data_IF_802909314711
#
_entry.id   IF_802909314711
#
_cell.length_a   1.000
_cell.length_b   1.000
_cell.length_c   1.000
_cell.angle_alpha   90.00
_cell.angle_beta   90.00
_cell.angle_gamma   90.00
#
_symmetry.space_group_name_H-M   'P 1'
#
loop_
_entity.id
_entity.type
_entity.pdbx_description
1 polymer ?
#
# COMPACT_ATOMS: atom_id res chain seq x y z
N UNK A 1 21.84 -9.26 10.04
CA UNK A 1 20.98 -9.87 10.44
C UNK A 1 21.04 -10.84 8.85
N UNK A 2 20.53 -10.05 8.28
CA UNK A 2 20.02 -10.65 6.57
C UNK A 2 21.42 -11.34 6.02
N UNK A 3 22.62 -10.99 5.95
CA UNK A 3 23.77 -10.89 5.75
C UNK A 3 24.19 -12.04 5.78
N UNK A 4 24.04 -12.96 7.20
CA UNK A 4 24.57 -13.63 8.09
C UNK A 4 23.70 -15.01 7.14
N UNK A 5 22.12 -14.87 6.77
CA UNK A 5 21.62 -15.71 5.89
C UNK A 5 22.34 -16.02 4.50
N UNK A 6 22.52 -15.48 3.94
CA UNK A 6 23.03 -15.41 2.53
C UNK A 6 24.20 -16.55 2.86
N UNK A 7 25.39 -16.51 3.81
CA UNK A 7 26.16 -17.47 3.95
C UNK A 7 25.84 -18.40 4.50
N UNK A 8 25.08 -18.85 4.50
CA UNK A 8 24.11 -20.13 5.64
C UNK A 8 23.53 -21.42 4.55
N UNK A 9 24.03 -21.37 3.31
CA UNK A 9 24.19 -22.12 2.31
C UNK A 9 24.58 -23.63 2.61
N UNK A 10 23.76 -24.60 2.89
CA UNK A 10 24.44 -25.96 2.53
C UNK A 10 25.01 -26.54 1.50
N UNK A 11 26.13 -26.66 1.05
CA UNK A 11 26.56 -27.53 0.10
C UNK A 11 26.22 -29.12 -0.44
N UNK A 12 26.16 -29.18 -1.89
CA UNK A 12 25.77 -30.07 -2.66
C UNK A 12 26.24 -31.34 -2.08
N UNK A 13 25.59 -32.49 -1.62
CA UNK A 13 25.78 -33.85 -1.50
C UNK A 13 25.08 -34.78 -2.25
N UNK A 14 26.09 -35.76 -2.38
CA UNK A 14 25.58 -37.16 -3.26
C UNK A 14 24.56 -38.21 -2.56
N UNK A 15 23.52 -37.70 -1.43
CA UNK A 15 22.92 -38.71 -1.58
C UNK A 15 21.55 -37.53 -1.96
N UNK A 16 20.86 -38.12 -2.58
CA UNK A 16 19.34 -37.32 -3.61
C UNK A 16 18.44 -36.94 -2.77
N UNK A 17 18.20 -37.52 -1.23
CA UNK A 17 17.43 -37.32 -0.31
C UNK A 17 18.06 -36.35 0.65
N UNK A 18 19.37 -36.17 0.79
CA UNK A 18 19.84 -35.00 1.83
C UNK A 18 19.65 -33.68 0.54
N UNK A 19 19.95 -33.94 -1.19
CA UNK A 19 19.91 -32.74 -1.60
C UNK A 19 18.22 -32.18 -2.14
N UNK A 20 17.98 -33.18 -1.66
CA UNK A 20 16.24 -32.47 -1.70
C UNK A 20 15.80 -31.55 -0.74
N UNK A 21 16.33 -32.00 0.41
CA UNK A 21 16.36 -31.34 2.05
C UNK A 21 17.36 -29.21 1.80
N UNK A 22 18.53 -29.84 1.15
CA UNK A 22 19.09 -28.92 0.89
C UNK A 22 18.74 -27.55 -0.26
N UNK A 23 17.88 -28.33 -1.34
CA UNK A 23 17.16 -27.02 -2.11
C UNK A 23 16.40 -26.41 -1.13
N UNK A 24 15.35 -27.67 -0.76
CA UNK A 24 14.19 -27.01 0.42
C UNK A 24 14.40 -26.06 1.50
N UNK A 25 15.80 -26.35 2.13
CA UNK A 25 16.07 -25.34 3.17
C UNK A 25 16.69 -23.98 2.63
N UNK A 26 17.77 -24.33 1.22
CA UNK A 26 18.14 -22.89 0.69
C UNK A 26 17.02 -21.72 0.06
N UNK A 27 15.83 -22.08 -0.29
CA UNK A 27 14.84 -22.11 -0.48
C UNK A 27 13.71 -21.44 0.61
N UNK A 28 14.23 -21.92 1.05
CA UNK A 28 13.67 -21.29 2.13
C UNK A 28 14.54 -19.83 3.17
N UNK A 29 15.49 -20.12 3.29
CA UNK A 29 16.56 -19.11 3.28
C UNK A 29 16.38 -17.88 2.37
N UNK A 30 16.59 -17.98 0.98
CA UNK A 30 15.93 -17.12 0.18
C UNK A 30 15.00 -16.50 0.56
N UNK A 31 13.47 -16.87 0.39
CA UNK A 31 12.54 -16.25 1.01
C UNK A 31 12.85 -15.30 2.24
N UNK A 32 13.35 -16.03 3.37
CA UNK A 32 13.41 -15.36 4.30
C UNK A 32 14.06 -14.12 4.37
N UNK A 33 15.42 -13.99 3.29
CA UNK A 33 16.35 -13.15 3.18
C UNK A 33 15.69 -12.07 2.44
N UNK A 34 14.65 -12.17 1.34
CA UNK A 34 13.88 -11.08 0.39
C UNK A 34 12.81 -10.60 1.10
N UNK A 35 12.47 -11.62 2.26
CA UNK A 35 11.25 -10.89 3.83
C UNK A 35 11.76 -9.85 4.56
N UNK A 36 12.77 -10.19 4.61
CA UNK A 36 14.02 -8.93 5.86
C UNK A 36 14.12 -7.93 4.94
N UNK A 37 14.47 -7.99 3.56
CA UNK A 37 14.71 -6.94 2.84
C UNK A 37 13.95 -5.97 2.82
N UNK A 38 12.84 -6.56 2.30
CA UNK A 38 11.65 -5.79 2.14
C UNK A 38 10.86 -5.25 3.37
N UNK A 39 10.88 -5.92 4.43
CA UNK A 39 10.81 -5.41 6.16
C UNK A 39 11.52 -4.26 6.04
N UNK A 40 12.88 -4.09 5.88
CA UNK A 40 13.83 -3.46 6.27
C UNK A 40 13.98 -1.71 5.03
N UNK A 41 13.17 -2.18 3.58
CA UNK A 41 12.98 -1.43 2.50
C UNK A 41 11.44 -0.59 3.18
N UNK A 42 10.74 -1.36 3.63
CA UNK A 42 9.22 -0.66 3.95
C UNK A 42 9.68 -0.10 5.54
N UNK A 43 10.36 -0.39 6.14
CA UNK A 43 10.56 0.38 7.42
C UNK A 43 11.44 1.51 7.44
N UNK A 44 12.50 1.72 6.47
CA UNK A 44 12.98 2.81 6.12
C UNK A 44 12.06 4.12 4.93
N UNK A 45 11.82 3.41 3.94
CA UNK A 45 10.62 4.61 3.17
C UNK A 45 9.40 4.87 4.13
N UNK A 46 8.76 4.55 5.25
CA UNK A 46 7.86 4.62 5.95
C UNK A 46 8.55 6.02 7.07
N UNK A 47 9.74 5.98 7.60
CA UNK A 47 10.59 6.41 8.46
C UNK A 47 10.95 7.82 7.82
N UNK A 48 10.99 7.78 6.16
CA UNK A 48 11.02 8.79 5.12
C UNK A 48 10.20 9.61 5.29
N UNK A 49 8.91 9.21 4.76
CA UNK A 49 7.61 9.66 4.67
C UNK A 49 6.66 9.98 5.94
N UNK A 50 7.16 10.02 6.95
CA UNK A 50 7.09 10.32 7.96
C UNK A 50 7.20 11.66 9.25
N UNK A 51 8.98 11.52 8.66
CA UNK A 51 10.13 12.58 8.57
C UNK A 51 9.39 14.33 7.78
N UNK A 52 8.94 13.98 6.68
CA UNK A 52 9.13 15.33 5.70
C UNK A 52 7.71 15.97 6.44
N UNK A 53 6.44 15.02 6.79
CA UNK A 53 5.50 16.27 7.24
C UNK A 53 5.40 16.59 8.53
N UNK A 54 6.15 15.76 9.60
CA UNK A 54 6.74 16.02 10.66
C UNK A 54 7.73 17.78 10.34
N UNK A 55 8.79 17.62 10.00
CA UNK A 55 9.51 18.58 9.47
C UNK A 55 9.25 19.73 9.46
N UNK A 56 8.17 19.66 8.42
CA UNK A 56 7.28 20.67 7.78
C UNK A 56 6.10 21.32 8.67
N UNK A 57 5.54 20.62 9.63
CA UNK A 57 5.15 21.40 10.69
C UNK A 57 6.05 21.82 11.73
N UNK A 58 7.06 21.45 11.65
CA UNK A 58 8.05 21.77 13.01
C UNK A 58 8.43 23.34 12.64
N UNK A 59 9.19 23.14 11.34
CA UNK A 59 9.35 24.65 10.40
C UNK A 59 8.41 26.07 10.61
N UNK A 60 6.87 25.84 10.68
CA UNK A 60 5.73 26.11 10.37
C UNK A 60 6.03 26.87 12.06
N UNK A 61 5.67 25.82 12.98
CA UNK A 61 5.94 26.37 14.28
C UNK A 61 6.80 27.13 14.69
N UNK A 62 7.71 26.77 14.04
CA UNK A 62 9.23 27.66 14.61
C UNK A 62 8.96 29.24 14.31
N UNK A 63 8.75 29.66 12.57
CA UNK A 63 8.47 30.41 12.20
C UNK A 63 7.60 30.90 12.64
N UNK A 64 6.30 30.64 13.13
CA UNK A 64 5.06 30.85 14.07
C UNK A 64 5.78 31.82 14.93
N UNK A 65 6.62 31.05 15.93
CA UNK A 65 7.19 31.20 17.21
C UNK A 65 8.48 32.06 17.55
N UNK A 66 9.09 32.74 16.32
CA UNK A 66 10.22 33.78 16.03
C UNK A 66 9.64 34.81 15.49
N UNK A 67 8.29 34.81 14.88
CA UNK A 67 7.56 36.33 14.39
C UNK A 67 7.15 36.85 14.95
N UNK A 68 6.64 38.03 15.37
CA UNK A 68 5.88 38.82 16.46
C UNK A 68 4.62 38.68 15.51
N UNK A 69 3.46 38.53 16.43
CA UNK A 69 2.10 38.86 15.78
C UNK A 69 1.28 39.21 16.68
N UNK A 70 1.26 40.49 16.46
CA UNK A 70 0.36 41.64 17.26
C UNK A 70 -0.92 41.57 16.69
N UNK A 71 -1.64 40.60 16.98
CA UNK A 71 -3.48 40.53 16.60
C UNK A 71 -3.21 40.46 15.24
N UNK A 72 -2.77 39.60 14.66
CA UNK A 72 -3.20 39.55 13.20
C UNK A 72 -3.63 37.79 13.73
N UNK A 73 -4.81 37.46 13.02
CA UNK A 73 -5.95 36.32 13.33
C UNK A 73 -5.01 35.48 11.56
N UNK A 74 -5.07 35.92 11.31
CA UNK A 74 -4.73 35.64 9.68
C UNK A 74 -3.51 34.61 9.69
N UNK A 75 -2.36 34.95 10.23
CA UNK A 75 -1.03 34.16 10.38
C UNK A 75 -1.44 33.07 11.20
N UNK A 76 -2.37 33.39 12.38
CA UNK A 76 -2.31 32.03 13.31
C UNK A 76 -3.42 31.08 12.52
N UNK A 77 -4.63 31.54 11.73
CA UNK A 77 -5.27 30.64 11.25
C UNK A 77 -4.40 29.80 10.00
N UNK A 78 -3.88 30.83 9.46
CA UNK A 78 -3.12 29.77 8.36
C UNK A 78 -2.20 28.53 8.64
N UNK A 79 -1.45 29.23 10.36
CA UNK A 79 -0.02 27.92 10.91
C UNK A 79 -1.51 26.81 11.09
N UNK A 80 -2.12 26.93 11.61
CA UNK A 80 -3.19 26.05 12.52
C UNK A 80 -3.57 24.95 11.14
N UNK A 81 -4.06 25.63 9.60
CA UNK A 81 -4.64 24.95 8.72
C UNK A 81 -3.59 24.13 8.14
N UNK A 82 -2.60 24.62 7.93
CA UNK A 82 -0.89 23.74 7.62
C UNK A 82 -0.90 22.67 8.31
N UNK A 83 -0.94 22.92 9.12
CA UNK A 83 -0.25 21.80 10.85
C UNK A 83 -1.68 20.70 10.77
N UNK A 84 -2.79 21.11 10.29
CA UNK A 84 -3.95 20.72 10.38
C UNK A 84 -3.82 19.34 9.34
N UNK A 85 -3.23 20.06 8.09
CA UNK A 85 -3.67 19.39 6.62
C UNK A 85 -2.14 18.00 7.02
N UNK A 86 -1.11 18.37 7.43
CA UNK A 86 0.45 17.96 7.80
C UNK A 86 -0.25 16.48 8.80
N UNK A 87 -0.85 17.31 9.49
CA UNK A 87 -1.89 15.97 10.48
C UNK A 87 -2.46 14.95 9.95
N UNK A 88 -3.59 15.06 8.99
CA UNK A 88 -4.31 14.65 8.03
C UNK A 88 -3.40 13.90 7.23
N UNK A 89 -2.37 14.17 6.57
CA UNK A 89 -1.11 13.36 6.11
C UNK A 89 -0.72 12.64 6.84
N UNK A 90 -0.44 12.55 8.35
CA UNK A 90 0.30 11.31 8.78
C UNK A 90 -0.64 10.51 9.53
N UNK A 91 -1.53 10.74 9.57
CA UNK A 91 -2.53 10.36 10.14
C UNK A 91 -2.82 8.66 9.02
N UNK A 92 -3.13 9.28 7.61
CA UNK A 92 -3.79 8.52 6.64
C UNK A 92 -2.45 7.19 6.39
N UNK A 93 -1.36 8.03 6.66
CA UNK A 93 -0.22 7.54 6.56
C UNK A 93 -0.24 6.21 7.15
N UNK A 94 -0.34 6.51 8.54
CA UNK A 94 -0.14 5.07 10.14
C UNK A 94 -1.17 4.48 9.74
N UNK A 95 -2.58 5.38 9.55
CA UNK A 95 -3.50 4.11 8.81
C UNK A 95 -3.07 3.29 7.92
N UNK A 96 -2.10 3.49 6.55
CA UNK A 96 -1.46 2.99 5.58
C UNK A 96 -0.64 1.56 6.14
N UNK A 97 -0.31 1.75 7.28
CA UNK A 97 1.22 1.08 7.95
C UNK A 97 0.91 0.02 8.47
N UNK A 98 -0.42 0.64 8.92
CA UNK A 98 -1.17 -0.83 9.83
C UNK A 98 -1.88 -1.40 9.34
N UNK A 99 -2.65 -0.90 8.08
CA UNK A 99 -3.13 -1.93 7.29
C UNK A 99 -2.17 -2.99 6.40
N UNK A 100 -0.97 -2.45 6.24
CA UNK A 100 -0.60 -3.05 5.88
C UNK A 100 0.54 -4.57 7.18
N UNK A 101 0.45 -3.68 7.91
CA UNK A 101 0.64 -4.92 8.89
C UNK A 101 -0.01 -6.21 8.88
N UNK A 102 -1.55 -5.62 8.86
CA UNK A 102 -2.31 -6.75 9.47
C UNK A 102 -2.61 -7.50 7.95
N UNK A 103 -2.65 -6.87 6.57
CA UNK A 103 -2.31 -8.06 5.22
C UNK A 103 -1.38 -9.31 5.25
N UNK A 104 0.02 -9.31 6.61
CA UNK A 104 0.51 -10.10 6.57
C UNK A 104 -0.20 -11.28 7.14
N UNK A 105 -0.96 -11.32 8.16
CA UNK A 105 -1.73 -12.46 8.83
C UNK A 105 -3.39 -13.07 7.97
N UNK A 106 -3.45 -12.43 6.94
CA UNK A 106 -4.22 -12.58 5.92
C UNK A 106 -4.31 -14.19 5.21
N UNK A 107 -4.88 -15.08 5.68
CA UNK A 107 -5.37 -16.26 4.76
C UNK A 107 -5.35 -16.02 3.27
N UNK A 108 -4.75 -16.80 2.36
CA UNK A 108 -4.00 -16.67 0.92
C UNK A 108 -4.96 -18.51 -0.19
N UNK A 109 -5.92 -19.07 0.67
CA UNK A 109 -5.89 -20.34 0.19
C UNK A 109 -7.61 -20.06 -0.24
N UNK A 110 -8.23 -19.12 0.01
CA UNK A 110 -9.85 -18.98 -0.33
C UNK A 110 -9.78 -18.90 -2.37
N UNK A 111 -10.40 -19.57 -2.91
CA UNK A 111 -10.97 -19.48 -4.14
C UNK A 111 -11.93 -18.16 -4.52
N UNK A 112 -11.45 -17.20 -5.03
CA UNK A 112 -12.34 -16.12 -5.42
C UNK A 112 -12.77 -15.93 -7.17
N UNK A 113 -13.88 -15.74 -7.07
CA UNK A 113 -14.60 -15.44 -8.52
C UNK A 113 -14.13 -14.51 -8.68
N UNK A 114 -13.40 -14.18 -9.67
CA UNK A 114 -12.89 -12.62 -10.10
C UNK A 114 -13.89 -11.57 -10.65
N UNK A 115 -14.82 -12.09 -11.60
CA UNK A 115 -15.77 -11.26 -11.79
C UNK A 115 -16.88 -10.68 -10.62
N UNK A 116 -17.18 -11.83 -9.73
CA UNK A 116 -18.31 -10.88 -8.60
C UNK A 116 -17.19 -10.29 -8.08
N UNK A 117 -15.94 -10.00 -7.60
CA UNK A 117 -15.16 -8.90 -6.77
C UNK A 117 -14.84 -7.75 -7.33
N UNK A 118 -14.61 -7.77 -8.87
CA UNK A 118 -14.54 -6.93 -9.68
C UNK A 118 -16.01 -6.41 -9.67
N UNK A 119 -17.41 -6.75 -10.36
CA UNK A 119 -18.58 -6.02 -10.35
C UNK A 119 -19.06 -5.75 -8.91
N UNK A 120 -18.63 -5.86 -7.66
CA UNK A 120 -18.67 -5.53 -6.61
C UNK A 120 -17.74 -4.29 -6.03
N UNK A 121 -16.11 -4.15 -6.34
CA UNK A 121 -15.60 -2.96 -6.53
C UNK A 121 -16.12 -1.93 -7.76
N UNK A 122 -17.03 -1.93 -9.04
CA UNK A 122 -17.46 -0.93 -9.41
C UNK A 122 -18.46 -0.68 -8.71
N UNK A 123 -19.49 -1.73 -8.59
CA UNK A 123 -20.60 -0.76 -8.20
C UNK A 123 -20.22 -0.41 -6.39
N UNK A 124 -19.19 0.07 -5.93
CA UNK A 124 -18.67 0.78 -4.29
C UNK A 124 -18.29 2.10 -4.54
N UNK A 125 -17.24 2.04 -6.48
CA UNK A 125 -17.26 3.02 -7.23
C UNK A 125 -17.74 4.00 -7.86
N UNK A 126 -18.84 3.69 -8.02
CA UNK A 126 -19.79 4.00 -8.72
C UNK A 126 -20.20 5.45 -8.45
N UNK A 127 -20.56 5.71 -6.86
CA UNK A 127 -20.62 7.29 -6.35
C UNK A 127 -19.81 8.15 -7.15
N UNK A 128 -18.21 7.52 -6.74
CA UNK A 128 -16.97 8.70 -7.85
C UNK A 128 -16.84 8.55 -8.66
N UNK A 129 -17.10 7.80 -9.39
CA UNK A 129 -17.20 7.75 -10.61
C UNK A 129 -18.05 8.66 -11.41
N UNK A 130 -19.25 8.48 -10.39
CA UNK A 130 -20.55 10.02 -10.88
C UNK A 130 -20.12 11.24 -10.75
N UNK A 131 -19.06 11.61 -9.86
CA UNK A 131 -18.98 13.05 -9.36
C UNK A 131 -17.69 13.59 -10.92
N UNK A 132 -17.62 12.73 -11.47
CA UNK A 132 -16.36 12.79 -12.60
C UNK A 132 -17.10 12.46 -13.96
N UNK A 133 -18.60 11.99 -13.96
CA UNK A 133 -19.07 11.22 -15.42
C UNK A 133 -18.19 10.49 -15.87
N UNK A 134 -17.41 9.88 -15.17
CA UNK A 134 -16.78 8.49 -15.29
C UNK A 134 -17.43 7.27 -15.41
N UNK A 135 -17.32 6.54 -16.84
CA UNK A 135 -18.56 5.44 -17.34
C UNK A 135 -17.02 4.20 -16.43
N UNK A 136 -17.77 3.56 -15.72
CA UNK A 136 -17.06 2.39 -15.45
C UNK A 136 -17.82 0.79 -16.06
N UNK A 137 -16.81 0.28 -16.64
CA UNK A 137 -16.77 -1.30 -17.81
C UNK A 137 -16.05 -1.88 -16.66
N UNK A 138 -17.07 -3.20 -16.08
CA UNK A 138 -16.38 -4.73 -16.42
C UNK A 138 -16.18 -5.24 -17.47
N UNK A 139 -15.28 -6.16 -17.83
CA UNK A 139 -15.11 -7.18 -19.00
C UNK A 139 -14.27 -8.41 -18.54
N UNK A 140 -14.98 -9.04 -17.60
CA UNK A 140 -14.36 -10.21 -16.80
C UNK A 140 -15.22 -11.61 -17.42
N UNK A 141 -14.12 -12.25 -17.76
CA UNK A 141 -14.98 -13.83 -18.09
C UNK A 141 -14.76 -14.64 -16.85
N UNK A 142 -15.46 -15.57 -16.35
CA UNK A 142 -15.56 -16.29 -15.85
C UNK A 142 -14.41 -17.50 -15.05
N UNK A 143 -13.36 -16.48 -14.41
CA UNK A 143 -12.24 -16.51 -14.19
C UNK A 143 -12.31 -16.68 -12.63
N UNK A 144 -11.53 -17.86 -12.14
CA UNK A 144 -11.19 -17.88 -10.50
C UNK A 144 -9.75 -17.92 -10.46
N UNK A 145 -9.70 -17.75 -8.94
CA UNK A 145 -8.04 -17.33 -8.82
C UNK A 145 -7.75 -17.86 -6.78
N UNK A 146 -6.79 -18.57 -6.84
CA UNK A 146 -6.55 -19.10 -5.07
C UNK A 146 -5.99 -17.62 -4.76
N UNK A 147 -6.43 -17.12 -3.62
CA UNK A 147 -5.85 -16.01 -2.65
C UNK A 147 -6.45 -15.46 -1.99
N UNK A 148 -6.11 -14.47 -1.43
CA UNK A 148 -7.14 -13.86 -0.44
C UNK A 148 -8.18 -12.67 -1.19
N UNK A 149 -9.02 -13.12 -0.92
CA UNK A 149 -10.59 -12.14 -1.43
C UNK A 149 -10.31 -10.84 -0.82
N UNK A 150 -10.07 -10.09 0.43
CA UNK A 150 -9.62 -9.14 1.10
C UNK A 150 -8.04 -8.07 0.12
N UNK A 151 -7.38 -9.04 0.20
CA UNK A 151 -6.53 -8.42 -0.94
C UNK A 151 -6.46 -8.36 -2.19
N UNK A 152 -7.53 -8.96 -2.53
CA UNK A 152 -7.85 -8.91 -4.24
C UNK A 152 -8.69 -8.19 -4.35
N UNK A 153 -9.61 -7.80 -3.57
CA UNK A 153 -10.42 -6.42 -3.71
C UNK A 153 -9.80 -5.17 -3.24
N UNK A 154 -9.15 -5.44 -2.59
CA UNK A 154 -8.78 -4.40 -1.79
C UNK A 154 -7.43 -3.32 -3.16
N UNK A 155 -6.63 -4.81 -3.64
CA UNK A 155 -6.19 -4.33 -4.70
C UNK A 155 -6.60 -3.53 -5.99
N UNK A 156 -7.53 -4.18 -6.60
CA UNK A 156 -8.50 -3.97 -7.46
C UNK A 156 -9.19 -2.47 -7.47
N UNK A 157 -9.77 -2.42 -6.27
CA UNK A 157 -10.30 -1.05 -5.49
C UNK A 157 -9.71 0.11 -5.73
N UNK A 158 -8.01 -0.21 -5.18
CA UNK A 158 -7.20 0.82 -5.23
C UNK A 158 -6.98 1.15 -6.88
N UNK A 159 -6.64 0.03 -7.90
CA UNK A 159 -6.49 0.79 -8.98
C UNK A 159 -7.58 1.34 -9.44
N UNK A 160 -8.60 1.20 -9.29
CA UNK A 160 -10.22 1.70 -10.00
C UNK A 160 -10.00 3.17 -9.66
N UNK A 161 -9.80 3.25 -8.05
CA UNK A 161 -10.28 4.18 -7.94
C UNK A 161 -9.12 5.46 -7.78
N UNK A 162 -7.84 5.02 -7.64
CA UNK A 162 -6.92 5.69 -8.80
C UNK A 162 -7.26 6.36 -10.54
N UNK A 163 -7.73 5.46 -11.05
CA UNK A 163 -8.18 5.28 -12.21
C UNK A 163 -9.17 6.66 -12.56
N UNK A 164 -10.20 6.45 -11.55
CA UNK A 164 -11.14 7.75 -11.51
C UNK A 164 -10.52 8.47 -11.14
N UNK A 165 -9.80 8.73 -10.49
CA UNK A 165 -9.38 9.94 -9.46
C UNK A 165 -8.05 10.96 -10.72
N UNK A 166 -7.23 10.08 -11.49
CA UNK A 166 -6.37 10.80 -12.21
C UNK A 166 -7.21 10.47 -13.95
N UNK A 167 -8.26 10.43 -13.92
CA UNK A 167 -8.74 10.59 -15.37
C UNK A 167 -9.53 11.79 -15.31
N UNK A 168 -9.70 11.94 -16.67
CA UNK A 168 -10.57 13.27 -17.36
C UNK A 168 -11.73 13.30 -16.70
N UNK A 169 -13.03 14.68 -17.00
CA UNK A 169 -14.17 14.62 -16.97
C UNK A 169 -14.84 14.09 -18.26
N UNK A 170 -15.64 13.16 -17.71
CA UNK A 170 -16.28 12.12 -18.84
C UNK A 170 -15.98 11.28 -19.82
N UNK A 171 -14.78 10.56 -18.66
CA UNK A 171 -13.76 9.39 -19.36
C UNK A 171 -14.40 8.27 -19.39
N UNK A 172 -13.38 7.06 -19.35
CA UNK A 172 -13.99 6.38 -19.18
C UNK A 172 -12.98 5.18 -18.10
N UNK A 173 -13.15 4.42 -17.27
CA UNK A 173 -12.52 3.08 -16.78
C UNK A 173 -12.54 1.88 -16.90
N UNK A 174 -12.18 1.00 -17.29
CA UNK A 174 -12.27 -0.74 -17.87
C UNK A 174 -11.68 -1.25 -16.95
N UNK A 175 -12.05 -2.32 -16.70
CA UNK A 175 -11.25 -3.24 -16.02
C UNK A 175 -11.54 -4.96 -16.50
N UNK A 176 -10.69 -5.60 -16.80
CA UNK A 176 -10.45 -7.08 -17.75
C UNK A 176 -10.10 -7.49 -16.80
N UNK A 177 -10.28 -8.98 -17.01
CA UNK A 177 -9.67 -10.20 -16.40
C UNK A 177 -10.28 -11.42 -17.04
N UNK A 178 -9.13 -12.17 -17.78
CA UNK A 178 -9.38 -13.66 -18.57
C UNK A 178 -8.10 -14.68 -18.03
#
# INVERSE_FOLDING_TARGET
QAQNLADSRIEENKVKELNQLRISYNKMLERLADAFEIQRQFTANAAHELRTPLSVMQVQLDLYHSTPHPGNDADTLQTLKMVTEQNGRLSKMVKTLLDMSELQTVSRDETIAVDALVDEVLVDLEPLAQEKEIKLIGNCKDTTMVGSDILIYRMVYNLVENAIKYNHFGGQVTVTAY
#
